data_IF_804127895946
#
_entry.id   IF_804127895946
#
_cell.length_a   1.000
_cell.length_b   1.000
_cell.length_c   1.000
_cell.angle_alpha   90.00
_cell.angle_beta   90.00
_cell.angle_gamma   90.00
#
_symmetry.space_group_name_H-M   'P 1'
#
loop_
_entity.id
_entity.type
_entity.pdbx_description
1 polymer ?
#
# COMPACT_ATOMS: atom_id res chain seq x y z
N UNK A 1 -12.44 8.93 5.46
CA UNK A 1 -11.36 7.61 5.40
C UNK A 1 -10.27 8.10 5.45
N UNK A 2 -9.31 6.96 5.49
CA UNK A 2 -7.65 7.61 5.70
C UNK A 2 -7.46 7.57 4.41
N UNK A 3 -6.80 8.84 3.84
CA UNK A 3 -5.97 9.30 2.30
C UNK A 3 -4.85 9.82 2.61
N UNK A 4 -3.42 9.45 1.87
CA UNK A 4 -2.65 9.98 1.52
C UNK A 4 -2.07 11.39 1.97
N UNK A 5 -1.22 11.56 2.94
CA UNK A 5 -1.07 12.99 3.06
C UNK A 5 0.10 13.78 2.64
N UNK A 6 0.62 12.59 1.85
CA UNK A 6 2.01 12.97 1.15
C UNK A 6 2.09 12.03 -0.20
N UNK A 7 3.22 13.03 -1.31
CA UNK A 7 3.26 12.00 -2.79
C UNK A 7 3.15 10.69 -2.60
N UNK A 8 2.48 10.05 -3.28
CA UNK A 8 2.59 8.68 -3.21
C UNK A 8 3.81 7.93 -3.32
N UNK A 9 5.09 8.35 -3.76
CA UNK A 9 6.18 8.02 -3.82
C UNK A 9 6.83 8.07 -2.67
N UNK A 10 6.74 9.04 -1.51
CA UNK A 10 7.10 8.34 -0.43
C UNK A 10 7.05 7.33 0.34
N UNK A 11 5.60 6.61 -0.19
CA UNK A 11 5.35 5.11 0.57
C UNK A 11 6.59 4.32 0.14
N UNK A 12 7.38 4.42 -1.07
CA UNK A 12 8.31 3.57 -1.33
C UNK A 12 9.42 3.43 -0.35
N UNK A 13 9.67 4.09 0.49
CA UNK A 13 10.83 4.08 1.56
C UNK A 13 10.05 3.10 2.36
N UNK A 14 8.20 2.74 2.57
CA UNK A 14 7.75 1.75 3.10
C UNK A 14 7.67 0.09 2.80
N UNK A 15 8.42 0.47 1.46
CA UNK A 15 8.56 -1.08 0.70
C UNK A 15 7.59 -0.72 0.02
N UNK A 16 6.40 0.21 -0.55
CA UNK A 16 5.59 0.44 -1.90
C UNK A 16 6.07 0.28 -3.05
N UNK A 17 5.33 -0.26 -4.19
CA UNK A 17 5.68 -0.18 -5.29
C UNK A 17 4.25 -0.31 -6.53
N UNK A 18 4.77 0.95 -7.51
CA UNK A 18 4.07 1.11 -8.39
C UNK A 18 3.11 -0.08 -9.07
N UNK A 19 1.78 -0.32 -9.23
CA UNK A 19 0.67 -1.68 -9.36
C UNK A 19 1.63 -1.96 -10.94
N UNK A 20 1.15 -2.82 -11.39
CA UNK A 20 1.49 -3.79 -12.51
C UNK A 20 0.66 -3.15 -13.58
N UNK A 21 1.56 -2.54 -14.92
CA UNK A 21 0.77 -1.98 -15.73
C UNK A 21 0.76 -0.74 -15.91
N UNK A 22 0.64 -0.20 -14.82
CA UNK A 22 0.80 1.74 -14.17
C UNK A 22 2.20 2.00 -14.98
N UNK A 23 2.09 3.07 -15.61
CA UNK A 23 3.49 4.11 -16.22
C UNK A 23 3.95 4.45 -14.16
N UNK A 24 5.17 4.91 -14.22
CA UNK A 24 5.98 5.78 -13.02
C UNK A 24 4.58 6.73 -12.21
N UNK A 25 4.15 7.39 -13.49
CA UNK A 25 3.25 8.77 -13.42
C UNK A 25 2.12 8.34 -12.93
N UNK A 26 1.45 7.04 -12.70
CA UNK A 26 0.07 6.47 -12.18
C UNK A 26 -0.25 6.95 -10.99
N UNK A 27 0.95 7.22 -10.23
CA UNK A 27 0.89 7.07 -8.37
C UNK A 27 0.49 6.03 -7.80
N UNK A 28 -0.42 5.26 -8.32
CA UNK A 28 -0.57 3.84 -7.87
C UNK A 28 0.26 3.16 -7.42
N UNK A 29 0.01 2.79 -6.25
CA UNK A 29 0.93 1.77 -5.56
C UNK A 29 0.59 0.80 -4.42
N UNK A 30 1.52 -0.49 -4.45
CA UNK A 30 0.80 -1.66 -3.21
C UNK A 30 2.39 -2.12 -2.32
N UNK A 31 1.44 -2.66 -1.55
CA UNK A 31 2.54 -3.83 -0.38
C UNK A 31 1.23 -5.09 -0.34
N UNK A 32 2.09 -6.11 -0.72
CA UNK A 32 1.41 -7.72 -0.01
C UNK A 32 1.87 -7.59 1.29
N UNK A 33 1.06 -8.40 1.58
CA UNK A 33 1.36 -8.99 3.15
C UNK A 33 0.75 -10.50 3.31
N UNK A 34 2.11 -10.95 3.66
CA UNK A 34 1.65 -12.36 3.84
C UNK A 34 0.42 -12.64 4.65
N UNK A 35 0.91 -12.30 6.45
CA UNK A 35 0.24 -12.39 7.20
C UNK A 35 -1.30 -11.94 6.96
N UNK A 36 -2.00 -12.43 7.08
CA UNK A 36 -3.82 -12.70 6.68
C UNK A 36 -4.13 -12.43 5.53
N UNK A 37 -2.95 -12.43 4.03
CA UNK A 37 -3.33 -12.38 3.05
C UNK A 37 -4.51 -11.24 2.29
N UNK A 38 -3.43 -9.86 3.56
CA UNK A 38 -4.11 -8.89 2.85
C UNK A 38 -3.10 -8.17 1.71
N UNK A 39 -3.47 -7.50 1.11
CA UNK A 39 -2.67 -5.94 0.39
C UNK A 39 -3.01 -4.00 0.71
N UNK A 40 -2.27 -3.34 0.55
CA UNK A 40 -2.27 -2.33 1.25
C UNK A 40 -2.13 -1.94 -0.40
N UNK A 41 -3.46 -0.69 -0.74
CA UNK A 41 -3.38 -0.20 -1.90
C UNK A 41 -3.48 1.86 -1.75
N UNK A 42 -2.69 2.39 -2.38
CA UNK A 42 -2.65 3.67 -2.29
C UNK A 42 -2.99 4.27 -3.61
N UNK A 43 -3.18 5.65 -3.37
CA UNK A 43 -3.33 6.51 -4.88
C UNK A 43 -3.58 7.82 -3.92
N UNK A 44 -3.70 9.29 -4.74
CA UNK A 44 -3.18 10.42 -4.28
C UNK A 44 -4.84 10.78 -3.66
N UNK A 45 -6.03 10.03 -3.79
CA UNK A 45 -7.30 10.40 -3.53
C UNK A 45 -7.45 8.79 -2.50
N UNK A 46 -6.84 7.91 -2.56
CA UNK A 46 -7.35 6.36 -1.68
C UNK A 46 -6.30 6.00 -0.97
N UNK A 47 -6.70 5.18 0.36
CA UNK A 47 -5.91 4.72 0.70
C UNK A 47 -6.98 3.40 1.07
N UNK A 48 -6.44 2.10 0.82
CA UNK A 48 -7.25 0.61 1.40
C UNK A 48 -6.92 -0.12 1.90
N UNK A 49 -7.27 -1.29 2.53
CA UNK A 49 -6.66 -2.43 2.69
C UNK A 49 -7.52 -3.48 2.78
N UNK A 50 -6.99 -4.40 1.12
CA UNK A 50 -8.00 -4.86 0.64
C UNK A 50 -7.49 -6.88 0.91
N UNK A 51 -8.15 -8.02 0.80
CA UNK A 51 -7.59 -8.98 0.70
C UNK A 51 -6.74 -9.15 -0.48
N UNK A 52 -5.92 -9.96 -0.56
CA UNK A 52 -4.85 -10.05 -1.51
C UNK A 52 -5.16 -11.87 -2.76
N UNK A 53 -5.88 -10.86 -3.83
CA UNK A 53 -6.89 -12.22 -4.27
C UNK A 53 -5.10 -12.56 -5.34
N UNK A 54 -5.34 -13.59 -6.13
CA UNK A 54 -3.84 -14.30 -6.61
C UNK A 54 -4.50 -13.52 -8.41
N UNK A 55 -5.45 -13.58 -8.76
CA UNK A 55 -5.59 -12.58 -10.20
C UNK A 55 -5.71 -11.28 -9.81
N UNK A 56 -5.44 -10.43 -8.72
CA UNK A 56 -5.62 -9.14 -8.92
C UNK A 56 -4.75 -8.39 -10.00
N UNK A 57 -5.10 -7.86 -11.12
CA UNK A 57 -4.50 -7.00 -12.23
C UNK A 57 -3.61 -6.06 -11.60
N UNK A 58 -3.70 -5.13 -10.38
CA UNK A 58 -2.42 -4.45 -10.02
C UNK A 58 -1.57 -5.20 -9.50
N UNK A 59 -1.73 -6.33 -9.03
CA UNK A 59 -0.12 -7.01 -8.43
C UNK A 59 0.51 -7.65 -9.80
N UNK A 60 1.47 -7.83 -9.14
CA UNK A 60 3.10 -7.90 -10.27
C UNK A 60 2.89 -9.62 -10.22
N UNK A 61 3.22 -9.82 -11.65
CA UNK A 61 3.41 -11.77 -11.59
C UNK A 61 4.22 -11.99 -10.25
N UNK A 62 5.33 -11.52 -10.19
CA UNK A 62 5.91 -11.35 -8.69
C UNK A 62 5.49 -10.60 -7.71
N UNK A 63 4.57 -10.74 -6.76
CA UNK A 63 3.94 -10.38 -5.48
C UNK A 63 5.17 -9.17 -5.19
N UNK A 64 4.79 -8.28 -4.43
CA UNK A 64 5.74 -7.48 -3.61
C UNK A 64 5.27 -8.10 -2.16
N UNK A 65 5.88 -8.82 -1.64
CA UNK A 65 5.81 -9.42 -0.72
C UNK A 65 6.71 -9.65 0.10
N UNK A 66 7.35 -9.15 1.36
CA UNK A 66 7.86 -9.59 2.31
C UNK A 66 8.10 -10.46 3.18
N UNK A 67 7.64 -12.08 2.34
CA UNK A 67 7.34 -13.39 3.00
C UNK A 67 7.65 -13.52 4.50
N UNK A 68 8.82 -13.20 5.02
CA UNK A 68 9.25 -13.48 6.29
C UNK A 68 8.83 -12.40 7.27
N UNK A 69 7.83 -11.01 6.84
CA UNK A 69 7.68 -10.03 7.70
C UNK A 69 6.30 -10.54 8.62
N UNK A 70 7.13 -10.32 9.60
CA UNK A 70 6.05 -10.62 10.88
C UNK A 70 4.80 -9.72 10.85
N UNK A 71 4.70 -8.55 10.61
CA UNK A 71 4.26 -7.29 10.80
C UNK A 71 2.38 -7.90 10.12
N UNK A 72 1.64 -7.34 10.70
CA UNK A 72 0.24 -7.03 9.55
C UNK A 72 -0.50 -5.68 9.18
N UNK A 73 -1.55 -5.71 8.06
CA UNK A 73 -1.48 -4.93 7.98
C UNK A 73 -1.94 -3.57 8.72
N UNK A 74 -2.68 -4.29 10.25
CA UNK A 74 -2.38 -3.28 10.94
C UNK A 74 -1.20 -2.62 11.65
N UNK A 75 -0.37 -3.36 11.66
CA UNK A 75 0.78 -2.82 12.40
C UNK A 75 1.49 -1.76 11.30
N UNK A 76 1.56 -2.11 10.07
CA UNK A 76 2.03 -1.55 8.98
C UNK A 76 0.99 -0.37 8.78
N UNK A 77 -0.16 -0.01 9.30
CA UNK A 77 -0.76 1.21 9.06
C UNK A 77 -0.49 1.98 10.12
N UNK A 78 -0.44 1.27 11.66
CA UNK A 78 0.32 2.81 12.51
C UNK A 78 1.61 2.52 12.48
N UNK A 79 2.67 1.69 12.05
CA UNK A 79 3.66 2.42 11.07
C UNK A 79 3.51 4.09 10.19
N UNK A 80 2.73 3.59 9.08
CA UNK A 80 2.24 5.16 8.14
C UNK A 80 1.74 6.20 8.83
N UNK A 81 0.35 6.51 9.97
CA UNK A 81 0.10 6.85 10.87
C UNK A 81 1.28 7.78 11.25
N UNK A 82 2.03 6.93 11.98
CA UNK A 82 3.27 7.76 13.07
C UNK A 82 4.32 8.54 12.55
N UNK A 83 4.03 7.95 11.09
CA UNK A 83 5.09 9.06 10.03
C UNK A 83 4.39 9.70 9.40
N UNK A 84 3.28 10.23 9.57
CA UNK A 84 2.46 11.22 9.24
C UNK A 84 2.05 11.00 7.57
N UNK A 85 2.29 9.64 6.85
CA UNK A 85 1.45 9.68 5.35
C UNK A 85 0.42 9.88 5.18
N UNK A 86 -0.48 9.73 6.50
CA UNK A 86 -2.39 9.67 5.98
C UNK A 86 -2.59 10.47 7.27
N UNK A 87 -4.12 11.11 6.59
CA UNK A 87 -4.93 11.91 7.32
C UNK A 87 -6.27 11.33 6.88
N UNK A 88 -6.60 12.00 7.80
CA UNK A 88 -8.58 11.92 7.87
C UNK A 88 -8.57 12.82 6.68
N UNK A 89 -9.54 12.19 5.71
CA UNK A 89 -9.88 13.04 4.38
C UNK A 89 -10.91 14.17 5.09
N UNK A 90 -10.46 15.36 5.06
CA UNK A 90 -11.42 16.80 5.37
C UNK A 90 -10.52 17.37 6.49
N UNK A 91 -9.75 16.74 6.98
CA UNK A 91 -8.55 17.51 8.12
C UNK A 91 -7.93 18.43 6.40
#
# INVERSE_FOLDING_TARGET
MLIPNVDVKEFERFGFKPCRGESKDSQRYYLCIARGCKFIFVSPVCFDIQDWKKDDPRIHKKPNCRYRDYRTATDILYDLIKADMLKKEGE
#
